data_IF_888609664952
#
_entry.id   IF_888609664952
#
_cell.length_a   1.000
_cell.length_b   1.000
_cell.length_c   1.000
_cell.angle_alpha   90.00
_cell.angle_beta   90.00
_cell.angle_gamma   90.00
#
_symmetry.space_group_name_H-M   'P 1'
#
loop_
_entity.id
_entity.type
_entity.pdbx_description
1 polymer ?
#
# COMPACT_ATOMS: atom_id res chain seq x y z
N UNK A 1 10.46 -21.33 4.71
CA UNK A 1 8.90 -20.72 4.30
C UNK A 1 8.90 -19.17 3.93
N UNK A 2 8.33 -19.02 2.85
CA UNK A 2 8.11 -17.67 2.48
C UNK A 2 7.27 -16.65 2.95
N UNK A 3 7.75 -15.69 2.97
CA UNK A 3 6.69 -14.53 3.53
C UNK A 3 6.08 -13.44 2.49
N UNK A 4 4.91 -13.82 2.36
CA UNK A 4 3.99 -12.40 1.73
C UNK A 4 4.06 -11.10 1.92
N UNK A 5 4.52 -10.01 1.54
CA UNK A 5 4.41 -8.56 2.20
C UNK A 5 3.58 -7.75 1.15
N UNK A 6 2.72 -7.32 0.99
CA UNK A 6 1.47 -6.18 0.40
C UNK A 6 2.29 -5.36 1.06
N UNK A 7 2.07 -4.13 -0.08
CA UNK A 7 2.92 -2.21 0.15
C UNK A 7 1.94 -1.47 0.34
N UNK A 8 0.32 -1.93 0.76
CA UNK A 8 -0.60 -0.74 0.96
C UNK A 8 -1.25 -0.75 -0.24
N UNK A 9 -2.40 0.53 -0.29
CA UNK A 9 -3.28 0.97 -1.51
C UNK A 9 -4.12 0.06 -1.45
N UNK A 10 -5.05 -1.01 -0.59
CA UNK A 10 -6.02 -1.99 -0.42
C UNK A 10 -7.59 -1.51 -0.81
N UNK A 11 -7.85 -0.16 -0.96
CA UNK A 11 -8.46 0.39 -1.21
C UNK A 11 -8.73 1.73 -1.85
N UNK A 12 -10.19 2.28 -2.25
CA UNK A 12 -10.10 3.50 -3.35
C UNK A 12 -10.11 3.13 -4.69
N UNK A 13 -10.86 4.31 -5.33
CA UNK A 13 -11.11 3.82 -6.91
C UNK A 13 -11.44 2.49 -7.25
N UNK A 14 -11.30 1.29 -7.11
CA UNK A 14 -11.75 0.09 -7.17
C UNK A 14 -13.35 -0.07 -6.41
N UNK A 15 -14.01 -0.69 -6.86
CA UNK A 15 -15.68 -0.93 -6.54
C UNK A 15 -15.59 -2.00 -5.59
N UNK A 16 -14.67 -2.90 -5.38
CA UNK A 16 -14.49 -3.64 -4.23
C UNK A 16 -13.46 -3.53 -2.66
N UNK A 17 -13.48 -2.45 -2.84
CA UNK A 17 -12.44 -2.40 -1.21
C UNK A 17 -12.64 -2.48 -0.40
N UNK A 18 -13.66 -3.08 0.13
CA UNK A 18 -14.36 -4.04 1.48
C UNK A 18 -14.02 -5.27 1.06
N UNK A 19 -14.48 -6.14 -0.15
CA UNK A 19 -14.33 -7.08 -0.39
C UNK A 19 -12.59 -7.64 -0.78
N UNK A 20 -12.15 -6.37 -0.90
CA UNK A 20 -10.20 -6.93 -0.95
C UNK A 20 -9.75 -6.90 0.46
N UNK A 21 -10.68 -5.84 1.46
CA UNK A 21 -10.59 -5.98 2.53
C UNK A 21 -10.50 -7.77 3.63
N UNK A 22 -12.19 -7.99 3.38
CA UNK A 22 -12.35 -9.29 3.72
C UNK A 22 -11.36 -10.11 3.41
N UNK A 23 -10.74 -10.51 1.58
CA UNK A 23 -10.10 -11.69 1.41
C UNK A 23 -8.31 -11.20 2.44
N UNK A 24 -7.90 -10.56 2.52
CA UNK A 24 -6.67 -10.16 3.05
C UNK A 24 -6.84 -10.58 4.70
N UNK A 25 -7.85 -10.26 4.94
CA UNK A 25 -8.31 -10.94 6.80
C UNK A 25 -8.19 -12.05 6.60
N UNK A 26 -8.82 -12.76 5.54
CA UNK A 26 -8.97 -14.48 5.51
C UNK A 26 -7.89 -14.92 5.08
N UNK A 27 -6.84 -14.04 4.20
CA UNK A 27 -5.64 -14.45 4.21
C UNK A 27 -4.31 -14.92 5.04
N UNK A 28 -4.71 -13.54 5.74
CA UNK A 28 -3.97 -13.65 6.98
C UNK A 28 -4.37 -14.75 8.24
N UNK A 29 -5.26 -15.23 8.21
CA UNK A 29 -6.12 -16.71 8.92
C UNK A 29 -5.50 -17.72 8.66
N UNK A 30 -5.12 -17.66 7.12
CA UNK A 30 -5.05 -19.36 6.69
C UNK A 30 -3.12 -19.22 6.58
N UNK A 31 -2.49 -18.12 6.31
CA UNK A 31 -1.40 -17.79 6.08
C UNK A 31 -0.29 -17.18 6.96
N UNK A 32 0.71 -17.92 7.95
CA UNK A 32 1.04 -17.40 9.26
C UNK A 32 2.51 -16.31 9.22
N UNK A 33 2.59 -16.20 7.62
CA UNK A 33 3.78 -15.36 7.03
C UNK A 33 3.16 -14.12 6.48
N UNK A 34 2.43 -13.30 6.53
CA UNK A 34 1.93 -12.46 6.05
C UNK A 34 2.17 -10.95 5.99
N UNK A 35 2.55 -9.85 5.89
CA UNK A 35 3.16 -8.80 6.24
C UNK A 35 2.34 -7.49 5.62
N UNK A 36 1.55 -7.09 5.76
CA UNK A 36 0.90 -5.51 5.42
C UNK A 36 1.04 -4.52 5.88
N UNK A 37 1.65 -3.11 4.76
CA UNK A 37 1.93 -2.27 4.98
C UNK A 37 0.87 -1.12 4.85
N UNK A 38 1.15 0.15 5.32
CA UNK A 38 -0.16 0.69 5.11
C UNK A 38 0.44 1.47 3.67
N UNK A 39 -0.55 1.89 3.16
CA UNK A 39 -0.65 2.86 2.03
C UNK A 39 -1.16 4.32 2.13
N UNK A 40 -0.17 5.38 1.61
CA UNK A 40 -1.27 6.45 1.99
C UNK A 40 -3.04 6.71 1.35
N UNK A 41 -3.70 5.77 0.57
CA UNK A 41 -4.94 5.64 0.74
C UNK A 41 -5.72 5.12 2.07
N UNK A 42 -5.11 4.42 2.98
CA UNK A 42 -5.25 4.06 4.09
C UNK A 42 -5.23 5.00 5.19
N UNK A 43 -3.77 5.94 5.13
CA UNK A 43 -3.76 7.39 5.94
C UNK A 43 -4.89 8.16 5.73
N UNK A 44 -5.42 8.47 4.75
CA UNK A 44 -6.55 9.40 3.62
C UNK A 44 -8.16 8.90 4.58
N UNK A 45 -8.17 7.62 4.49
CA UNK A 45 -9.50 7.06 5.16
C UNK A 45 -9.43 6.92 6.59
N UNK A 46 -8.04 6.68 7.38
CA UNK A 46 -8.17 7.43 8.87
C UNK A 46 -8.33 8.43 9.27
N UNK A 47 -7.62 9.51 8.48
CA UNK A 47 -8.11 10.93 8.41
C UNK A 47 -9.53 11.65 8.24
N UNK A 48 -10.06 10.95 7.43
CA UNK A 48 -11.42 10.97 6.85
C UNK A 48 -12.59 10.62 7.86
N UNK A 49 -12.06 9.25 8.63
CA UNK A 49 -12.36 8.85 9.78
C UNK A 49 -12.66 10.01 10.75
N UNK A 50 -11.50 10.04 11.29
CA UNK A 50 -11.50 11.19 12.34
C UNK A 50 -12.11 12.77 12.05
N UNK A 51 -12.72 13.51 11.13
CA UNK A 51 -13.42 13.92 10.56
C UNK A 51 -12.63 15.09 9.94
N UNK A 52 -10.88 14.48 10.07
CA UNK A 52 -10.46 15.49 9.15
C UNK A 52 -10.40 15.05 7.37
N UNK A 53 -9.50 15.99 6.74
CA UNK A 53 -9.26 16.08 5.53
C UNK A 53 -10.38 15.14 4.78
N UNK A 54 -11.00 15.36 4.84
CA UNK A 54 -12.19 14.80 4.01
C UNK A 54 -12.57 14.96 2.28
N UNK A 55 -11.68 15.66 2.21
CA UNK A 55 -11.82 16.22 0.94
C UNK A 55 -11.00 15.46 0.06
N UNK A 56 -9.64 15.38 0.55
CA UNK A 56 -8.60 14.42 0.51
C UNK A 56 -9.19 13.49 0.02
N UNK A 57 -9.43 12.50 0.90
CA UNK A 57 -9.48 11.49 0.69
C UNK A 57 -10.74 11.23 -0.16
N UNK A 58 -12.22 12.04 -0.55
CA UNK A 58 -12.93 11.88 -1.60
C UNK A 58 -12.17 12.13 -3.22
N UNK A 59 -11.63 12.71 -3.21
CA UNK A 59 -10.97 13.50 -4.28
C UNK A 59 -9.91 12.07 -5.29
N UNK A 60 -9.34 11.49 -3.76
CA UNK A 60 -8.71 10.24 -4.54
C UNK A 60 -9.30 9.29 -4.60
N UNK A 61 -10.59 8.90 -4.52
CA UNK A 61 -11.48 7.72 -5.02
C UNK A 61 -12.22 6.99 -3.76
N UNK A 62 -11.78 8.49 -2.66
CA UNK A 62 -12.52 7.42 -1.44
C UNK A 62 -14.11 7.06 -1.20
N UNK A 63 -14.78 7.66 -2.59
CA UNK A 63 -16.18 7.27 -2.58
C UNK A 63 -16.16 5.94 -3.19
N UNK A 64 -15.48 5.54 -3.93
CA UNK A 64 -15.53 4.02 -4.11
C UNK A 64 -15.57 3.08 -2.99
N UNK A 65 -14.56 3.21 -2.13
CA UNK A 65 -14.81 2.44 -0.67
C UNK A 65 -15.69 3.03 0.26
N UNK A 66 -15.75 4.02 0.33
CA UNK A 66 -17.50 4.59 0.98
C UNK A 66 -18.30 3.53 0.45
N UNK A 67 -18.45 4.28 -1.06
CA UNK A 67 -20.21 3.25 -1.71
C UNK A 67 -19.83 1.17 -0.85
N UNK A 68 -18.55 0.77 -1.33
CA UNK A 68 -18.34 -0.60 -0.93
C UNK A 68 -18.90 -1.35 0.37
N UNK A 69 -18.75 -0.24 1.61
CA UNK A 69 -18.83 -0.43 2.78
C UNK A 69 -20.76 -0.26 2.89
N UNK A 70 -21.41 0.80 1.89
CA UNK A 70 -23.15 0.60 2.02
C UNK A 70 -24.09 -0.56 1.48
N UNK A 71 -24.79 -0.53 2.01
CA UNK A 71 -25.25 -1.81 2.10
C UNK A 71 -26.29 -1.74 1.06
N UNK A 72 -27.03 -1.00 -0.44
CA UNK A 72 -27.79 -0.50 -1.52
C UNK A 72 -26.25 -0.32 -2.21
N UNK A 73 -24.92 -0.13 -2.05
CA UNK A 73 -23.68 0.71 -3.38
C UNK A 73 -24.49 1.73 -3.79
N UNK A 74 -25.25 2.31 -3.44
CA UNK A 74 -26.44 3.54 -4.13
C UNK A 74 -26.08 4.71 -3.21
N UNK A 75 -25.83 5.04 -1.93
CA UNK A 75 -25.03 5.73 -1.26
C UNK A 75 -23.59 6.38 -1.16
N UNK A 76 -23.52 7.85 -1.23
CA UNK A 76 -21.74 8.53 -0.67
C UNK A 76 -21.61 8.59 0.81
N UNK A 77 -22.69 8.11 1.37
CA UNK A 77 -22.09 7.69 2.93
C UNK A 77 -21.69 6.41 3.39
N UNK A 78 -20.61 6.13 4.17
CA UNK A 78 -19.78 5.15 4.01
C UNK A 78 -21.28 4.12 5.13
N UNK A 79 -21.63 3.21 5.00
CA UNK A 79 -22.03 2.03 6.03
C UNK A 79 -20.91 1.89 7.21
N UNK A 80 -21.48 1.18 8.07
CA UNK A 80 -20.68 1.05 9.41
C UNK A 80 -19.28 0.02 9.20
N UNK A 81 -17.97 0.74 8.86
CA UNK A 81 -16.99 0.05 8.85
C UNK A 81 -16.89 -1.27 9.51
N UNK A 82 -16.66 -2.30 9.76
CA UNK A 82 -16.33 -3.63 10.29
C UNK A 82 -15.49 -3.06 11.31
N UNK A 83 -15.64 -3.73 12.59
CA UNK A 83 -14.48 -3.53 13.73
C UNK A 83 -13.00 -4.21 13.54
N UNK A 84 -13.65 -5.53 13.00
CA UNK A 84 -12.09 -6.22 12.33
C UNK A 84 -11.64 -5.50 11.01
N UNK A 85 -12.50 -4.76 9.94
CA UNK A 85 -11.93 -3.71 9.15
C UNK A 85 -10.82 -2.88 9.95
N UNK A 86 -11.79 -2.11 10.74
CA UNK A 86 -10.91 -1.10 11.39
C UNK A 86 -9.35 -1.61 12.09
N UNK A 87 -9.76 -3.11 12.74
CA UNK A 87 -8.73 -3.41 13.35
C UNK A 87 -7.40 -3.78 12.47
N UNK A 88 -7.52 -4.34 11.14
CA UNK A 88 -7.15 -4.47 10.10
C UNK A 88 -6.09 -3.12 9.52
N UNK A 89 -6.79 -2.08 9.60
CA UNK A 89 -6.38 -0.58 8.91
C UNK A 89 -5.49 -0.46 9.81
N UNK A 90 -5.54 -0.27 11.62
CA UNK A 90 -4.96 0.22 12.58
C UNK A 90 -3.56 -0.39 12.47
N UNK A 91 -3.63 -2.07 12.62
CA UNK A 91 -2.30 -2.86 12.29
C UNK A 91 -1.56 -2.88 11.32
N UNK A 92 -1.65 -2.29 10.17
CA UNK A 92 -0.74 -1.67 9.29
C UNK A 92 0.41 -1.10 9.52
N UNK A 93 1.58 -1.97 9.32
CA UNK A 93 3.32 -1.42 9.12
C UNK A 93 3.36 -0.29 7.96
N UNK A 94 4.25 0.67 8.48
CA UNK A 94 4.81 1.29 7.54
C UNK A 94 5.76 1.38 7.16
N UNK A 95 6.70 -0.05 7.70
CA UNK A 95 7.90 -0.65 6.02
C UNK A 95 8.12 -2.17 7.13
N UNK A 96 8.97 -3.12 6.42
CA UNK A 96 9.32 -4.54 7.18
C UNK A 96 10.40 -4.47 6.59
N UNK A 97 11.32 -4.66 7.26
CA UNK A 97 13.15 -4.83 7.00
C UNK A 97 13.37 -6.29 6.91
N UNK A 98 14.45 -6.68 6.09
CA UNK A 98 14.92 -7.73 5.96
C UNK A 98 16.77 -7.89 5.91
N UNK A 99 17.69 -8.61 6.03
CA UNK A 99 18.75 -8.08 6.15
C UNK A 99 19.09 -7.90 4.98
N UNK A 100 18.12 -8.18 3.81
CA UNK A 100 18.46 -7.65 2.23
C UNK A 100 17.90 -6.91 1.65
N UNK A 101 16.56 -6.64 2.13
CA UNK A 101 15.15 -5.52 1.81
C UNK A 101 14.86 -4.85 2.56
N UNK A 102 14.33 -3.67 2.59
CA UNK A 102 13.48 -2.78 3.08
C UNK A 102 12.22 -2.81 2.01
N UNK A 103 11.21 -3.22 3.04
CA UNK A 103 9.68 -3.14 2.43
C UNK A 103 9.07 -1.35 2.49
N UNK A 104 8.32 -0.99 1.48
CA UNK A 104 7.98 0.63 1.95
C UNK A 104 6.45 0.59 1.28
N UNK A 105 5.43 1.81 1.40
CA UNK A 105 4.63 1.93 0.43
C UNK A 105 5.34 3.27 -0.45
N UNK A 106 5.86 3.73 -0.17
CA UNK A 106 6.26 4.81 -1.00
C UNK A 106 7.78 5.01 -1.46
N UNK A 107 8.24 5.09 -0.58
CA UNK A 107 9.85 5.58 -0.76
C UNK A 107 10.23 5.61 0.85
N UNK A 108 11.57 6.31 0.86
CA UNK A 108 12.72 7.23 1.63
C UNK A 108 13.16 7.84 1.65
N UNK A 109 13.59 8.99 2.62
CA UNK A 109 14.55 10.12 2.04
C UNK A 109 15.74 9.67 2.23
N UNK A 110 16.25 9.99 1.93
CA UNK A 110 17.97 9.86 1.42
C UNK A 110 18.35 10.48 2.62
N UNK A 111 19.66 10.15 2.75
CA UNK A 111 20.41 10.32 4.17
C UNK A 111 19.61 10.58 5.60
N UNK A 112 18.95 9.86 5.53
CA UNK A 112 18.04 9.99 6.91
C UNK A 112 17.46 8.17 7.31
N UNK A 113 18.24 7.39 8.44
CA UNK A 113 18.19 6.29 9.07
C UNK A 113 16.43 5.59 8.86
N UNK A 114 16.51 4.49 8.45
CA UNK A 114 15.22 3.92 8.52
C UNK A 114 13.99 4.51 9.49
N UNK A 115 14.96 4.37 10.86
CA UNK A 115 14.13 4.54 12.42
C UNK A 115 13.64 5.76 12.74
N UNK A 116 14.21 6.70 11.79
CA UNK A 116 14.16 8.62 11.46
C UNK A 116 13.34 8.85 10.52
N UNK A 117 12.83 7.78 9.67
CA UNK A 117 12.16 8.07 8.47
C UNK A 117 10.74 8.83 8.95
N UNK A 118 10.00 9.78 8.25
CA UNK A 118 9.09 10.63 8.33
C UNK A 118 7.86 9.78 7.83
N UNK A 119 6.69 9.48 8.85
CA UNK A 119 5.64 8.41 7.92
C UNK A 119 4.88 9.31 6.56
N UNK A 120 5.17 10.43 6.85
CA UNK A 120 4.79 11.22 5.37
C UNK A 120 5.60 10.61 4.21
N UNK A 121 7.37 10.44 4.08
CA UNK A 121 7.63 10.36 3.17
C UNK A 121 7.77 9.25 2.62
N UNK A 122 7.42 8.21 4.11
CA UNK A 122 7.17 6.81 3.46
C UNK A 122 6.09 6.18 3.02
N UNK A 123 4.80 7.23 3.03
CA UNK A 123 3.76 7.18 2.42
C UNK A 123 3.29 7.84 1.01
N UNK A 124 4.01 9.51 0.80
CA UNK A 124 3.47 9.60 -0.21
C UNK A 124 5.28 10.26 -1.15
N UNK A 125 6.38 9.92 -0.62
CA UNK A 125 7.37 10.90 -1.61
C UNK A 125 7.46 9.99 -3.19
N UNK A 126 7.68 10.52 -4.15
CA UNK A 126 8.27 9.77 -5.20
C UNK A 126 9.12 10.48 -6.23
N UNK A 127 8.90 11.71 -6.76
CA UNK A 127 10.51 11.64 -7.60
C UNK A 127 11.85 11.41 -6.94
N UNK A 128 12.15 12.68 -5.78
CA UNK A 128 12.86 12.50 -4.70
C UNK A 128 13.59 11.30 -4.49
N UNK A 129 12.58 10.36 -4.01
CA UNK A 129 12.92 8.60 -3.80
C UNK A 129 13.45 8.29 -5.04
N UNK A 130 12.67 8.10 -6.44
CA UNK A 130 12.19 7.37 -7.68
C UNK A 130 13.98 7.24 -7.98
N UNK A 131 14.57 9.07 -8.39
CA UNK A 131 15.65 9.24 -9.20
C UNK A 131 17.03 9.54 -8.12
N UNK A 132 16.56 9.55 -6.93
CA UNK A 132 18.21 8.86 -5.85
C UNK A 132 18.89 7.99 -6.43
N UNK A 133 20.35 8.28 -6.12
CA UNK A 133 20.93 7.09 -6.17
C UNK A 133 21.37 6.77 -4.53
N UNK A 134 20.78 7.10 -4.14
CA UNK A 134 21.29 6.91 -2.48
C UNK A 134 21.29 5.41 -2.17
N UNK A 135 22.03 4.77 -1.45
CA UNK A 135 22.13 3.42 -0.94
C UNK A 135 21.50 3.44 0.83
N UNK A 136 20.53 3.07 0.57
CA UNK A 136 20.09 2.32 2.30
C UNK A 136 20.87 1.41 2.74
N UNK A 137 21.81 0.69 1.62
CA UNK A 137 22.21 -0.66 2.30
C UNK A 137 21.70 -1.62 1.83
N UNK A 138 20.48 -1.64 1.64
CA UNK A 138 19.36 -2.40 1.32
C UNK A 138 18.57 -2.37 0.15
N UNK A 139 18.31 -3.04 -0.54
CA UNK A 139 17.58 -3.30 -1.73
C UNK A 139 16.00 -2.98 -1.78
N UNK A 140 15.14 -1.85 -1.57
CA UNK A 140 13.82 -1.19 -1.17
C UNK A 140 12.55 -1.61 -2.32
N UNK A 141 11.93 -2.02 -2.01
CA UNK A 141 11.01 -2.41 -2.43
C UNK A 141 9.77 -1.62 -2.72
N UNK A 142 9.00 -0.58 -3.48
CA UNK A 142 8.23 0.25 -3.09
C UNK A 142 6.96 0.05 -4.35
N UNK A 143 6.07 1.04 -4.08
CA UNK A 143 4.63 0.58 -5.16
C UNK A 143 4.21 2.59 -5.08
N UNK A 144 3.14 2.87 -5.16
CA UNK A 144 2.65 4.01 -4.53
C UNK A 144 2.48 5.02 -5.96
N UNK A 145 3.17 4.72 -7.04
CA UNK A 145 3.93 5.90 -8.20
C UNK A 145 4.17 4.63 -9.24
N UNK A 146 2.52 4.45 -10.36
CA UNK A 146 2.62 3.60 -11.03
C UNK A 146 3.62 4.06 -12.18
N UNK A 147 3.76 2.49 -12.77
CA UNK A 147 4.72 2.51 -13.70
C UNK A 147 4.08 1.63 -14.98
N UNK A 148 4.25 1.25 -16.26
CA UNK A 148 4.00 0.81 -16.86
C UNK A 148 4.35 -0.33 -16.85
N UNK A 149 5.49 -0.81 -16.53
CA UNK A 149 5.80 -1.65 -16.08
C UNK A 149 7.09 -1.61 -14.62
N UNK A 150 7.21 -2.56 -14.26
CA UNK A 150 7.97 -2.55 -13.02
C UNK A 150 9.22 -1.87 -13.42
N UNK A 151 9.55 -1.25 -12.06
CA UNK A 151 11.01 0.06 -12.26
C UNK A 151 11.86 -1.08 -11.78
N UNK A 152 13.14 -0.71 -11.99
CA UNK A 152 14.36 -2.41 -11.79
C UNK A 152 15.33 -1.18 -11.87
N UNK A 153 16.07 -0.83 -10.34
CA UNK A 153 17.18 -0.26 -10.18
C UNK A 153 17.87 -1.30 -9.40
N UNK A 154 19.81 -0.89 -9.27
CA UNK A 154 20.19 -2.12 -8.60
C UNK A 154 19.69 -1.61 -6.64
N UNK A 155 19.48 0.08 -6.31
CA UNK A 155 19.35 0.18 -4.93
C UNK A 155 17.50 0.25 -4.98
N UNK A 156 16.75 -0.35 -6.00
CA UNK A 156 15.16 -0.44 -5.50
C UNK A 156 14.76 -0.57 -6.67
N UNK A 157 13.17 -1.87 -6.64
CA UNK A 157 12.21 -2.28 -7.42
C UNK A 157 10.90 -1.62 -7.42
N UNK A 158 10.67 -0.91 -7.89
CA UNK A 158 9.07 -0.37 -7.81
C UNK A 158 8.02 -1.56 -8.98
N UNK A 159 7.01 -1.84 -7.81
CA UNK A 159 5.97 -2.82 -8.51
C UNK A 159 4.59 -2.19 -8.44
N UNK A 160 4.61 -0.97 -8.39
CA UNK A 160 3.11 -0.63 -8.93
C UNK A 160 3.04 -0.35 -10.09
N UNK A 161 1.92 -1.57 -11.03
CA UNK A 161 1.95 -1.42 -12.26
C UNK A 161 0.49 -0.75 -12.70
N UNK A 162 -0.53 0.02 -11.86
CA UNK A 162 -1.30 0.48 -12.29
C UNK A 162 -2.67 -0.43 -12.12
N UNK A 163 -2.37 -1.43 -11.15
CA UNK A 163 -3.63 -2.41 -11.54
C UNK A 163 -5.04 -1.45 -11.28
N UNK A 164 -5.64 -0.73 -10.55
CA UNK A 164 -6.68 -0.07 -10.60
C UNK A 164 -7.06 0.83 -11.69
N UNK A 165 -6.13 1.38 -12.53
CA UNK A 165 -6.24 1.99 -13.55
C UNK A 165 -5.91 0.98 -14.94
N UNK A 166 -6.90 -0.09 -14.70
CA UNK A 166 -6.72 -0.95 -16.10
C UNK A 166 -5.74 -1.35 -16.53
N UNK A 167 -4.46 -1.33 -15.58
CA UNK A 167 -3.23 -2.05 -15.65
C UNK A 167 -3.06 -3.54 -15.45
N UNK A 168 -2.29 -3.89 -14.56
CA UNK A 168 -1.71 -5.19 -13.79
C UNK A 168 -1.47 -5.17 -12.38
N UNK A 169 -1.75 -5.68 -11.88
CA UNK A 169 -1.41 -6.11 -10.29
C UNK A 169 -0.09 -6.90 -10.64
N UNK A 170 1.05 -6.70 -9.65
CA UNK A 170 2.34 -7.02 -10.22
C UNK A 170 2.98 -7.71 -8.35
N UNK A 171 3.41 -8.26 -9.09
CA UNK A 171 4.20 -9.36 -8.07
C UNK A 171 5.82 -9.81 -7.65
N UNK A 172 6.98 -9.46 -7.30
CA UNK A 172 8.16 -9.95 -7.15
C UNK A 172 8.47 -10.86 -6.19
N UNK A 173 8.76 -11.68 -7.09
CA UNK A 173 9.57 -13.10 -6.51
C UNK A 173 10.79 -12.67 -5.92
N UNK A 174 11.68 -12.89 -4.85
CA UNK A 174 12.56 -12.27 -4.39
C UNK A 174 13.45 -13.15 -3.47
N UNK A 175 14.92 -13.55 -3.72
CA UNK A 175 16.09 -12.87 -4.44
C UNK A 175 15.73 -13.14 -6.02
N UNK A 176 15.59 -13.87 -6.47
CA UNK A 176 15.06 -14.21 -7.94
C UNK A 176 14.75 -12.90 -8.66
N UNK A 177 14.01 -12.13 -8.21
CA UNK A 177 13.70 -11.13 -8.80
C UNK A 177 12.82 -11.35 -10.27
N UNK A 178 11.78 -12.12 -9.76
CA UNK A 178 10.93 -12.93 -10.90
C UNK A 178 9.15 -11.82 -10.73
N UNK A 179 9.13 -11.64 -11.19
CA UNK A 179 7.39 -10.97 -12.33
C UNK A 179 6.16 -11.70 -12.20
N UNK A 180 5.73 -11.76 -11.58
CA UNK A 180 4.24 -12.34 -11.97
C UNK A 180 3.08 -11.13 -12.25
N UNK A 181 2.36 -11.43 -12.82
CA UNK A 181 1.22 -10.26 -13.04
C UNK A 181 -0.31 -11.04 -13.67
N UNK A 182 -0.97 -10.47 -12.93
CA UNK A 182 -2.49 -10.64 -13.35
C UNK A 182 -3.45 -9.43 -13.74
#
# INVERSE_FOLDING_TARGET
KDTLVFIGDYIDRGPQSKEVVDYLIDLAKQQSSVIFLKGNHEQMLELYLSGTEKLTFLANGGYATLRSYSKDNSSDEAGPIPSAHLDFFDNLRLCYETDQYIFVHAGLKSNIPLEEQDVWDMLWVRDEFIYSDFDFGKRVIFGHTPFPKPLVFDNKIGIDTGAVYGNKLTCVELPAVKFYSV
#
